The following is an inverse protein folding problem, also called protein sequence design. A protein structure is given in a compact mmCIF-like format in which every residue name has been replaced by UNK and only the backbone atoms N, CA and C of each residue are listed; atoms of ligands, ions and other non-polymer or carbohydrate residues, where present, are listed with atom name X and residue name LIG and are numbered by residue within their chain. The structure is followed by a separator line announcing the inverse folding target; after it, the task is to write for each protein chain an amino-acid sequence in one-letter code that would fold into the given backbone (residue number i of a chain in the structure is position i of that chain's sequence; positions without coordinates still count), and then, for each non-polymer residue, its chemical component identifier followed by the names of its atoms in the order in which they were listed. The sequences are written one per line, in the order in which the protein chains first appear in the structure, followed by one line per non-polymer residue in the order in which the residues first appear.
data_IF_346481485775
#
_entry.id   IF_346481485775
#
_cell.length_a   1.000
_cell.length_b   1.000
_cell.length_c   1.000
_cell.angle_alpha   90.00
_cell.angle_beta   90.00
_cell.angle_gamma   90.00
#
_symmetry.space_group_name_H-M   'P 1'
#
loop_
_entity.id
_entity.type
_entity.pdbx_description
1 polymer ?
#
# COMPACT_ATOMS: atom_id res chain seq x y z
N UNK A 1 10.32 -14.09 -24.52
CA UNK A 1 9.53 -13.04 -23.84
C UNK A 1 8.99 -13.08 -22.38
N UNK A 2 9.28 -13.86 -21.44
CA UNK A 2 8.67 -14.38 -20.61
C UNK A 2 9.44 -13.76 -19.40
N UNK A 3 10.62 -13.37 -18.82
CA UNK A 3 10.93 -12.87 -17.79
C UNK A 3 10.20 -11.37 -17.10
N UNK A 4 10.12 -10.54 -18.23
CA UNK A 4 9.74 -9.50 -17.96
C UNK A 4 7.93 -9.59 -16.79
N UNK A 5 7.12 -10.55 -17.81
CA UNK A 5 6.24 -10.91 -16.68
C UNK A 5 6.37 -11.44 -15.59
N UNK A 6 6.91 -12.34 -15.23
CA UNK A 6 7.55 -12.68 -13.80
C UNK A 6 7.86 -12.39 -12.70
N UNK A 7 8.90 -10.96 -12.97
CA UNK A 7 9.24 -9.93 -12.60
C UNK A 7 8.05 -8.83 -12.30
N UNK A 8 7.60 -8.49 -13.06
CA UNK A 8 6.22 -8.07 -12.49
C UNK A 8 5.20 -8.77 -12.18
N UNK A 9 5.29 -10.10 -11.87
CA UNK A 9 4.47 -10.40 -10.75
C UNK A 9 4.82 -10.49 -9.42
N UNK A 10 6.79 -10.98 -9.38
CA UNK A 10 7.07 -10.73 -8.21
C UNK A 10 7.27 -9.48 -7.51
N UNK A 11 7.54 -8.14 -8.46
CA UNK A 11 7.13 -7.27 -8.06
C UNK A 11 5.46 -6.58 -6.99
N UNK A 12 4.48 -7.18 -7.80
CA UNK A 12 2.99 -6.76 -7.59
C UNK A 12 2.71 -7.92 -6.12
N UNK A 13 3.35 -9.02 -6.01
CA UNK A 13 2.86 -9.91 -4.63
C UNK A 13 3.91 -9.45 -3.26
N UNK A 14 5.18 -8.97 -3.81
CA UNK A 14 5.96 -8.45 -2.84
C UNK A 14 5.18 -6.98 -2.28
N UNK A 15 4.49 -6.40 -3.14
CA UNK A 15 3.57 -5.21 -2.75
C UNK A 15 2.60 -5.33 -1.89
N UNK A 16 1.64 -6.56 -1.93
CA UNK A 16 0.35 -7.45 -1.61
C UNK A 16 1.02 -7.50 -0.18
N UNK A 17 2.03 -8.23 0.09
CA UNK A 17 3.29 -8.46 1.06
C UNK A 17 3.11 -7.11 2.29
N UNK A 18 4.04 -6.36 1.59
CA UNK A 18 3.89 -5.10 2.33
C UNK A 18 2.63 -4.60 2.90
N UNK A 19 1.26 -4.39 1.91
CA UNK A 19 0.29 -3.92 2.12
C UNK A 19 -0.32 -4.70 3.40
N UNK A 20 -0.06 -6.17 3.42
CA UNK A 20 -0.98 -6.76 4.67
C UNK A 20 -0.13 -6.50 6.24
N UNK A 21 1.15 -6.42 5.77
CA UNK A 21 1.63 -5.98 6.92
C UNK A 21 2.09 -4.82 7.60
N UNK A 22 1.86 -3.77 6.66
CA UNK A 22 2.90 -2.41 7.26
C UNK A 22 1.41 -1.50 6.56
N UNK A 23 0.56 -1.90 5.74
CA UNK A 23 -0.91 -1.30 4.90
C UNK A 23 -1.63 -0.91 6.43
N UNK A 24 -1.95 0.08 5.78
CA UNK A 24 -3.42 1.02 6.90
C UNK A 24 -4.40 1.53 6.72
N UNK A 25 -5.62 1.60 6.22
CA UNK A 25 -6.97 1.65 5.97
C UNK A 25 -6.70 3.40 6.20
N UNK A 26 -6.92 4.19 4.58
CA UNK A 26 -7.03 5.68 5.35
C UNK A 26 -8.09 6.01 5.54
N UNK A 27 -8.02 6.58 6.67
CA UNK A 27 -8.78 7.34 7.84
C UNK A 27 -9.86 8.04 7.45
N UNK A 28 -9.75 9.25 6.38
CA UNK A 28 -10.28 9.57 5.77
C UNK A 28 -11.55 8.37 5.17
N UNK A 29 -11.00 7.80 4.27
CA UNK A 29 -12.20 6.77 3.31
C UNK A 29 -12.96 6.42 5.19
N UNK A 30 -12.52 5.58 5.90
CA UNK A 30 -13.01 5.14 6.77
C UNK A 30 -14.12 5.89 7.38
N UNK A 31 -13.84 7.20 7.55
CA UNK A 31 -14.70 8.38 8.18
C UNK A 31 -16.04 8.38 7.19
N UNK A 32 -15.44 8.66 5.77
CA UNK A 32 -16.43 9.94 4.97
C UNK A 32 -17.14 8.60 4.05
N UNK A 33 -16.91 7.32 3.85
CA UNK A 33 -17.66 6.22 3.18
C UNK A 33 -17.34 4.65 4.11
N UNK A 34 -18.08 4.84 4.93
CA UNK A 34 -18.02 3.84 5.86
C UNK A 34 -18.35 2.67 5.68
N UNK A 35 -19.47 2.38 4.35
CA UNK A 35 -20.07 1.38 3.69
C UNK A 35 -19.31 0.80 2.26
N UNK A 36 -18.10 1.41 1.97
CA UNK A 36 -16.74 1.05 1.31
C UNK A 36 -15.68 0.72 1.96
N UNK A 37 -14.88 -0.28 1.18
CA UNK A 37 -13.47 -0.99 1.52
C UNK A 37 -12.64 0.10 1.47
N UNK A 38 -12.38 0.88 2.49
CA UNK A 38 -11.17 1.66 2.52
C UNK A 38 -10.01 1.14 1.52
N UNK A 39 -9.38 2.25 1.42
CA UNK A 39 -7.81 2.51 0.89
C UNK A 39 -6.93 2.02 1.84
N UNK A 40 -6.30 1.19 1.05
CA UNK A 40 -4.96 0.23 2.21
C UNK A 40 -3.75 1.36 1.28
N UNK A 41 -3.11 2.53 2.64
CA UNK A 41 -2.21 3.10 2.21
C UNK A 41 -0.83 2.08 2.94
N UNK A 42 0.37 2.49 2.04
CA UNK A 42 1.26 2.27 2.57
C UNK A 42 1.85 3.95 3.13
N UNK A 43 3.04 3.82 4.30
CA UNK A 43 3.29 4.82 4.73
C UNK A 43 3.86 5.92 3.38
N UNK A 44 3.88 7.49 3.42
CA UNK A 44 3.47 8.59 2.32
C UNK A 44 2.74 7.86 1.14
N UNK A 45 1.73 7.08 1.21
CA UNK A 45 1.10 6.59 -0.56
C UNK A 45 0.15 7.92 -0.05
N UNK A 46 -0.81 8.17 -1.33
CA UNK A 46 -2.03 9.20 -1.15
C UNK A 46 -3.23 8.22 -1.59
N UNK A 47 -3.94 8.50 -1.01
CA UNK A 47 -5.41 7.56 -1.20
C UNK A 47 -5.74 8.99 -2.45
N UNK A 48 -6.27 7.93 -3.73
CA UNK A 48 -6.64 7.86 -5.12
C UNK A 48 -8.17 8.77 -4.84
N UNK A 49 -8.93 8.43 -3.22
CA UNK A 49 -10.21 9.02 -3.50
C UNK A 49 -10.44 10.48 -3.21
N UNK A 50 -9.92 10.65 -1.46
CA UNK A 50 -9.76 12.19 -0.84
C UNK A 50 -8.42 12.65 -0.81
N UNK A 51 -7.60 12.14 -1.83
CA UNK A 51 -6.43 13.11 -1.44
C UNK A 51 -5.52 12.64 -0.15
N UNK A 52 -5.87 12.45 0.82
CA UNK A 52 -5.02 11.95 1.62
C UNK A 52 -3.61 11.38 1.79
N UNK A 53 -2.83 12.42 2.34
CA UNK A 53 -1.27 11.51 2.48
C UNK A 53 -1.47 11.01 3.80
N UNK A 54 -0.48 9.45 4.33
CA UNK A 54 -0.38 8.88 5.08
C UNK A 54 1.04 9.71 5.19
N UNK A 55 1.07 10.28 6.57
CA UNK A 55 2.18 10.74 7.18
C UNK A 55 3.36 10.17 8.15
N UNK A 56 3.00 8.85 8.19
CA UNK A 56 3.82 7.82 8.74
C UNK A 56 5.16 7.78 7.91
N UNK A 57 6.30 7.82 8.53
CA UNK A 57 8.05 7.76 7.98
C UNK A 57 7.87 7.11 6.68
N UNK A 58 8.95 6.98 5.69
CA UNK A 58 8.68 5.77 4.62
C UNK A 58 9.10 4.49 5.66
N UNK A 59 8.79 3.84 4.92
CA UNK A 59 9.82 2.49 5.29
C UNK A 59 11.00 2.21 5.01
N UNK A 60 11.86 1.83 5.94
CA UNK A 60 13.20 1.82 5.68
C UNK A 60 13.77 0.87 4.70
N UNK A 61 14.56 0.23 4.15
CA UNK A 61 15.18 -0.55 3.18
C UNK A 61 15.38 -2.27 4.08
N UNK A 62 15.41 -2.00 5.10
CA UNK A 62 14.84 -2.98 6.18
C UNK A 62 13.50 -4.03 5.49
N UNK A 63 12.62 -2.89 6.44
CA UNK A 63 10.97 -3.15 6.13
C UNK A 63 10.41 -3.59 5.15
N UNK A 64 11.08 -3.11 4.00
CA UNK A 64 11.31 -3.01 2.69
C UNK A 64 11.26 -4.88 2.24
N UNK A 65 12.53 -5.18 2.65
CA UNK A 65 13.02 -6.16 2.20
C UNK A 65 12.35 -7.80 3.30
N UNK A 66 11.80 -7.22 4.54
CA UNK A 66 11.02 -8.27 5.22
C UNK A 66 10.14 -8.54 4.58
N UNK A 67 9.17 -8.19 3.80
CA UNK A 67 7.92 -8.16 3.46
C UNK A 67 7.94 -9.25 2.44
#
# INVERSE_FOLDING_TARGET
MSDVAEMHQGMRDHKKRLRAKYGVDCPECVRLLPKACPTILLPQQRCRIHGYRDQRPELTDQQWSEA
#
